data_IF_099090353403
#
_entry.id   IF_099090353403
#
_cell.length_a   1.000
_cell.length_b   1.000
_cell.length_c   1.000
_cell.angle_alpha   90.00
_cell.angle_beta   90.00
_cell.angle_gamma   90.00
#
_symmetry.space_group_name_H-M   'P 1'
#
loop_
_entity.id
_entity.type
_entity.pdbx_description
1 polymer ?
#
# COMPACT_ATOMS: atom_id res chain seq x y z
N UNK A 1 -6.73 -24.67 38.64
CA UNK A 1 -5.76 -23.65 39.36
C UNK A 1 -4.08 -24.67 39.23
N UNK A 2 -3.65 -23.36 38.04
CA UNK A 2 -2.00 -23.19 37.68
C UNK A 2 -1.83 -22.06 36.75
N UNK A 3 -2.14 -21.11 37.10
CA UNK A 3 -0.97 -20.21 37.06
C UNK A 3 -0.16 -19.63 35.86
N UNK A 4 0.11 -18.52 35.39
CA UNK A 4 1.00 -17.77 34.64
C UNK A 4 1.86 -17.66 34.59
N UNK A 5 3.07 -17.92 33.97
CA UNK A 5 4.54 -16.89 34.18
C UNK A 5 4.70 -16.41 33.02
N UNK A 6 4.39 -15.07 33.12
CA UNK A 6 4.66 -13.79 31.84
C UNK A 6 6.42 -13.70 32.38
N UNK A 7 7.31 -13.76 31.15
CA UNK A 7 8.83 -13.42 30.88
C UNK A 7 8.79 -12.09 30.25
N UNK A 8 8.28 -10.77 31.41
CA UNK A 8 8.92 -9.44 30.47
C UNK A 8 10.65 -9.30 30.15
N UNK A 9 10.33 -8.97 28.94
CA UNK A 9 12.06 -8.80 28.39
C UNK A 9 12.45 -7.17 28.30
N UNK A 10 12.57 -6.70 29.58
CA UNK A 10 12.82 -5.05 29.44
C UNK A 10 14.51 -5.12 28.68
N UNK A 11 14.32 -4.13 27.38
CA UNK A 11 15.76 -3.72 26.90
C UNK A 11 15.77 -2.20 27.18
N UNK A 12 16.97 -2.16 27.59
CA UNK A 12 17.64 -0.34 28.43
C UNK A 12 17.55 0.13 27.47
N UNK A 13 17.70 1.21 27.60
CA UNK A 13 17.95 2.55 26.61
C UNK A 13 19.57 2.85 26.68
N UNK A 14 20.14 2.92 25.61
CA UNK A 14 21.70 3.62 25.37
C UNK A 14 21.46 4.61 25.08
N UNK A 15 21.94 5.78 26.22
CA UNK A 15 22.13 7.34 25.30
C UNK A 15 22.83 7.77 24.29
N UNK A 16 22.62 8.54 23.18
CA UNK A 16 23.24 8.99 22.33
C UNK A 16 23.32 10.58 22.17
N UNK A 17 24.60 11.16 22.54
CA UNK A 17 24.52 12.51 22.70
C UNK A 17 24.03 13.41 21.35
N UNK A 18 23.48 14.83 21.57
CA UNK A 18 22.99 15.53 20.42
C UNK A 18 23.85 16.35 19.89
N UNK A 19 23.94 16.12 18.68
CA UNK A 19 24.77 17.18 17.72
C UNK A 19 23.88 18.56 17.41
N UNK A 20 24.59 19.63 17.62
CA UNK A 20 24.00 21.10 17.58
C UNK A 20 23.57 21.53 16.30
N UNK A 21 21.81 22.37 16.78
CA UNK A 21 21.32 23.37 15.14
C UNK A 21 22.20 24.67 14.32
N UNK A 22 21.81 24.39 13.25
CA UNK A 22 21.87 25.69 12.91
C UNK A 22 20.82 26.79 12.54
N UNK A 23 21.73 27.59 13.21
CA UNK A 23 20.80 29.10 13.55
C UNK A 23 20.01 29.78 11.99
N UNK A 24 19.34 30.52 12.07
CA UNK A 24 17.65 30.84 11.78
C UNK A 24 18.70 32.51 11.02
N UNK A 25 18.24 32.79 9.66
CA UNK A 25 18.88 33.90 8.96
C UNK A 25 17.88 34.23 8.38
N UNK A 26 16.95 35.46 8.98
CA UNK A 26 15.67 35.94 8.81
C UNK A 26 16.60 36.78 7.27
N UNK A 27 15.54 36.85 5.94
CA UNK A 27 15.46 38.25 5.22
C UNK A 27 14.26 38.20 4.57
N UNK A 28 14.50 39.51 4.04
CA UNK A 28 12.46 40.16 3.82
C UNK A 28 12.13 40.31 2.46
N UNK A 29 10.86 40.45 2.28
CA UNK A 29 10.42 41.15 1.02
C UNK A 29 10.81 41.77 0.46
N UNK A 30 10.95 41.90 -1.04
CA UNK A 30 10.32 42.87 -1.94
C UNK A 30 9.77 42.36 -3.08
N UNK A 31 8.24 43.31 -2.92
CA UNK A 31 8.29 43.05 -4.30
C UNK A 31 8.44 43.98 -5.98
N UNK A 32 8.41 43.43 -7.31
CA UNK A 32 8.02 44.10 -8.07
C UNK A 32 8.18 42.99 -9.15
N UNK A 33 6.99 44.15 -9.64
CA UNK A 33 6.08 43.41 -10.83
C UNK A 33 6.91 43.87 -12.75
N UNK A 34 7.50 42.94 -13.40
CA UNK A 34 6.52 43.02 -15.04
C UNK A 34 7.32 42.18 -15.72
N UNK A 35 6.63 42.06 -16.76
CA UNK A 35 7.24 41.33 -18.38
C UNK A 35 7.51 40.00 -18.62
N UNK A 36 6.30 39.66 -19.28
CA UNK A 36 6.11 38.12 -19.98
C UNK A 36 6.79 38.31 -21.39
N UNK A 37 7.18 36.76 -21.47
CA UNK A 37 7.31 36.22 -22.86
C UNK A 37 6.55 34.93 -22.63
N UNK A 38 6.12 34.20 -23.96
CA UNK A 38 5.64 33.37 -23.98
C UNK A 38 6.92 32.22 -24.60
N UNK A 39 7.07 31.10 -23.95
CA UNK A 39 7.81 29.99 -24.17
C UNK A 39 6.87 28.41 -23.94
N UNK A 40 6.60 27.87 -25.06
CA UNK A 40 5.65 26.54 -25.20
C UNK A 40 6.68 25.36 -24.83
N UNK A 41 5.82 24.67 -23.57
CA UNK A 41 6.45 23.71 -22.64
C UNK A 41 5.63 22.76 -22.44
N UNK A 42 5.64 22.08 -23.43
CA UNK A 42 4.74 20.47 -23.26
C UNK A 42 4.63 19.86 -21.63
N UNK A 43 3.88 20.48 -20.78
CA UNK A 43 3.08 19.96 -19.76
C UNK A 43 3.30 18.56 -20.02
N UNK A 44 4.07 17.27 -18.89
CA UNK A 44 3.91 15.98 -19.10
C UNK A 44 2.77 15.97 -17.72
N UNK A 45 1.54 15.84 -18.04
CA UNK A 45 0.16 15.08 -16.99
C UNK A 45 1.08 15.07 -16.02
N UNK A 46 0.43 15.25 -14.66
CA UNK A 46 1.29 14.89 -13.61
C UNK A 46 0.61 13.36 -13.26
N UNK A 47 1.02 12.64 -12.75
CA UNK A 47 0.88 11.02 -12.09
C UNK A 47 -0.81 11.07 -11.55
N UNK A 48 -1.60 10.00 -12.03
CA UNK A 48 -2.43 9.97 -11.70
C UNK A 48 -2.57 10.14 -9.47
N UNK A 49 -3.12 11.31 -9.26
CA UNK A 49 -3.14 12.14 -7.68
C UNK A 49 -4.46 11.04 -7.22
N UNK A 50 -4.18 10.23 -6.66
CA UNK A 50 -5.35 9.25 -5.96
C UNK A 50 -5.82 10.63 -4.77
N UNK A 51 -7.15 11.07 -4.57
CA UNK A 51 -7.41 11.99 -3.73
C UNK A 51 -7.50 11.48 -2.17
N UNK A 52 -6.52 12.54 -1.64
CA UNK A 52 -6.32 12.04 -0.14
C UNK A 52 -7.64 12.89 0.38
N UNK A 53 -8.73 11.58 1.25
CA UNK A 53 -9.69 12.52 1.88
C UNK A 53 -9.22 13.49 3.45
N UNK A 54 -9.73 14.49 3.05
CA UNK A 54 -9.32 15.76 3.98
C UNK A 54 -10.05 15.08 5.59
N UNK A 55 -9.96 14.14 5.91
CA UNK A 55 -10.65 13.15 6.88
C UNK A 55 -9.78 12.34 7.65
N UNK A 56 -8.36 12.34 7.48
CA UNK A 56 -7.36 12.16 8.24
C UNK A 56 -7.02 13.13 9.42
N UNK A 57 -7.76 12.80 10.65
CA UNK A 57 -7.36 13.23 11.60
C UNK A 57 -6.38 12.47 13.16
N UNK A 58 -5.98 11.39 12.12
CA UNK A 58 -4.94 10.75 12.51
C UNK A 58 -3.50 11.35 12.78
N UNK A 59 -2.76 11.71 13.89
CA UNK A 59 -1.96 12.30 13.78
C UNK A 59 -1.11 12.01 12.68
N UNK A 60 -0.70 13.10 11.70
CA UNK A 60 0.08 13.09 10.14
C UNK A 60 1.19 12.40 11.05
N UNK A 61 1.46 11.10 10.22
CA UNK A 61 2.48 10.22 10.26
C UNK A 61 3.94 10.87 10.47
N UNK A 62 4.87 11.17 11.27
CA UNK A 62 6.10 11.39 11.29
C UNK A 62 6.96 11.22 9.85
N UNK A 63 7.01 11.96 9.10
CA UNK A 63 7.77 12.42 7.80
C UNK A 63 9.01 11.56 8.36
N UNK A 64 9.14 10.13 7.76
CA UNK A 64 10.57 9.78 7.49
C UNK A 64 10.61 9.99 6.09
N UNK A 65 12.45 10.76 6.48
CA UNK A 65 13.18 10.89 5.00
C UNK A 65 13.44 9.16 4.60
N UNK A 66 13.24 9.14 3.40
CA UNK A 66 13.16 7.89 2.46
C UNK A 66 14.72 8.35 1.74
N UNK A 67 14.87 9.40 1.65
CA UNK A 67 16.55 9.89 0.72
C UNK A 67 15.88 9.76 -0.61
N UNK A 68 17.10 10.01 -1.25
CA UNK A 68 16.53 10.07 -2.74
C UNK A 68 16.17 9.02 -3.32
N UNK A 69 15.35 9.09 -4.01
CA UNK A 69 15.28 7.77 -5.22
C UNK A 69 16.14 7.20 -6.14
N UNK A 70 16.68 6.18 -5.96
CA UNK A 70 17.77 5.36 -7.12
C UNK A 70 17.23 3.66 -7.77
N UNK A 71 17.64 4.15 -8.80
CA UNK A 71 17.50 2.87 -9.81
C UNK A 71 18.15 1.44 -9.40
N UNK A 72 17.81 0.19 -9.03
CA UNK A 72 17.94 -0.94 -9.14
C UNK A 72 19.89 -1.05 -9.91
N UNK A 73 19.29 -0.36 -11.23
CA UNK A 73 20.30 -0.71 -11.74
C UNK A 73 21.88 0.48 -11.60
N UNK A 74 21.31 1.52 -11.06
CA UNK A 74 22.79 2.08 -10.30
C UNK A 74 23.17 1.75 -8.97
N UNK A 75 22.26 1.27 -7.92
CA UNK A 75 22.68 0.60 -7.09
C UNK A 75 23.41 -0.65 -7.32
N UNK A 76 23.23 -1.46 -8.11
CA UNK A 76 24.03 -2.31 -8.49
C UNK A 76 25.15 -2.36 -8.91
N UNK A 77 25.49 -1.30 -10.01
CA UNK A 77 26.89 -0.58 -10.49
C UNK A 77 27.53 0.25 -9.47
N UNK A 78 26.76 0.90 -8.72
CA UNK A 78 27.91 1.84 -7.34
C UNK A 78 28.66 0.68 -6.97
N UNK A 79 28.11 -0.72 -6.45
CA UNK A 79 28.81 -1.62 -5.89
C UNK A 79 29.24 -3.08 -6.01
N UNK A 80 29.81 -3.03 -7.43
CA UNK A 80 29.99 -4.26 -8.34
C UNK A 80 31.20 -4.57 -8.26
N UNK A 81 32.06 -3.54 -7.20
CA UNK A 81 33.47 -4.10 -6.95
C UNK A 81 34.16 -4.46 -5.03
N UNK A 82 32.15 -4.30 -4.66
CA UNK A 82 32.17 -5.52 -3.47
C UNK A 82 31.33 -6.59 -3.61
N UNK A 83 32.36 -7.18 -3.05
CA UNK A 83 31.76 -9.15 -3.31
C UNK A 83 30.60 -9.24 -2.32
N UNK A 84 31.15 -8.39 -0.79
CA UNK A 84 29.68 -8.91 -0.16
C UNK A 84 28.65 -8.15 -0.41
N UNK A 85 28.56 -7.16 -0.77
CA UNK A 85 27.56 -6.33 -1.00
C UNK A 85 26.47 -6.53 -2.54
N UNK A 86 27.47 -7.55 -3.37
CA UNK A 86 26.82 -7.96 -4.09
C UNK A 86 26.47 -9.50 -4.18
N UNK A 87 26.76 -9.58 -3.18
CA UNK A 87 26.05 -10.94 -2.32
C UNK A 87 25.07 -11.15 -1.41
N UNK A 88 25.13 -9.92 -0.79
CA UNK A 88 23.80 -9.65 0.23
C UNK A 88 22.60 -8.87 -1.27
N UNK A 89 22.76 -8.20 -1.97
CA UNK A 89 21.95 -7.49 -3.09
C UNK A 89 21.57 -8.86 -3.58
N UNK A 90 21.77 -10.00 -4.43
CA UNK A 90 21.62 -10.71 -5.18
C UNK A 90 20.68 -12.25 -4.53
N UNK A 91 21.05 -12.24 -2.79
CA UNK A 91 20.04 -12.84 -2.12
C UNK A 91 18.94 -12.01 -1.71
N UNK A 92 18.76 -11.01 -1.98
CA UNK A 92 17.34 -9.89 -1.70
C UNK A 92 16.32 -9.67 -2.89
N UNK A 93 17.34 -9.30 -3.93
CA UNK A 93 16.70 -9.14 -4.84
C UNK A 93 16.21 -10.29 -5.68
N UNK A 94 17.06 -11.76 -5.66
CA UNK A 94 16.71 -13.05 -6.54
C UNK A 94 17.47 -12.99 -7.76
N UNK A 95 16.69 -13.47 -8.56
CA UNK A 95 16.73 -13.45 -9.99
C UNK A 95 16.50 -12.30 -10.97
N UNK A 96 16.71 -10.81 -10.68
CA UNK A 96 16.24 -9.85 -11.28
C UNK A 96 17.00 -9.54 -12.59
N UNK A 97 15.97 -9.64 -13.83
CA UNK A 97 16.39 -9.36 -15.23
C UNK A 97 16.69 -7.89 -15.29
N UNK A 98 18.11 -7.89 -15.25
CA UNK A 98 18.79 -6.34 -15.49
C UNK A 98 18.04 -5.83 -16.78
N UNK A 99 18.09 -6.75 -17.71
CA UNK A 99 17.52 -5.95 -18.76
C UNK A 99 15.95 -5.28 -19.38
N UNK A 100 15.16 -6.23 -18.16
CA UNK A 100 13.64 -5.99 -18.13
C UNK A 100 13.93 -4.54 -16.88
N UNK A 101 14.86 -4.36 -16.25
CA UNK A 101 14.39 -3.28 -15.21
C UNK A 101 15.79 -2.00 -16.20
N UNK A 102 14.81 -1.55 -16.44
CA UNK A 102 15.85 0.03 -17.32
C UNK A 102 16.50 1.02 -15.95
N UNK A 103 16.38 2.31 -16.11
CA UNK A 103 16.90 3.21 -15.70
C UNK A 103 15.66 3.73 -14.84
N UNK A 104 14.45 3.53 -14.93
CA UNK A 104 12.84 3.63 -14.52
C UNK A 104 12.89 4.03 -12.80
N UNK A 105 13.03 5.20 -12.89
CA UNK A 105 13.34 5.34 -11.21
C UNK A 105 11.63 5.06 -10.53
N UNK A 106 10.65 4.83 -11.34
CA UNK A 106 9.38 5.03 -10.51
C UNK A 106 9.14 3.46 -11.00
N UNK A 107 8.97 2.91 -9.53
CA UNK A 107 8.40 1.59 -9.73
C UNK A 107 6.45 1.49 -10.26
N UNK A 108 6.92 0.44 -10.61
CA UNK A 108 5.07 0.46 -11.37
C UNK A 108 4.44 -1.45 -10.86
N UNK A 109 3.62 -0.96 -9.97
CA UNK A 109 2.99 -2.40 -9.33
C UNK A 109 1.37 -2.57 -10.13
N UNK A 110 1.37 -3.83 -10.80
CA UNK A 110 -0.49 -4.01 -10.84
C UNK A 110 -0.70 -4.68 -10.34
N UNK A 111 -1.91 -4.60 -9.63
CA UNK A 111 -2.47 -5.74 -8.63
C UNK A 111 -3.68 -5.92 -9.85
N UNK A 112 -3.35 -7.02 -9.78
CA UNK A 112 -4.36 -8.27 -10.72
C UNK A 112 -5.47 -8.70 -9.89
N UNK A 113 -5.62 -9.32 -8.40
CA UNK A 113 -6.65 -9.61 -7.90
C UNK A 113 -7.04 -9.25 -6.56
N UNK A 114 -8.11 -9.72 -6.41
CA UNK A 114 -8.55 -9.83 -5.13
C UNK A 114 -9.09 -11.18 -4.43
N UNK A 115 -8.32 -11.83 -3.60
CA UNK A 115 -9.40 -13.13 -3.22
C UNK A 115 -9.81 -13.28 -1.49
N UNK A 116 -11.16 -13.46 -1.40
CA UNK A 116 -11.30 -14.18 0.03
C UNK A 116 -11.81 -14.91 0.31
N UNK A 117 -10.74 -15.71 1.12
CA UNK A 117 -10.41 -16.77 1.70
C UNK A 117 -11.40 -16.68 2.58
N UNK A 118 -11.94 -18.11 2.81
CA UNK A 118 -12.87 -18.33 3.79
C UNK A 118 -12.83 -19.89 3.96
N UNK A 119 -12.20 -19.92 5.18
CA UNK A 119 -12.97 -21.92 5.55
C UNK A 119 -13.91 -22.69 5.26
N UNK A 120 -13.65 -23.84 4.82
CA UNK A 120 -14.54 -24.71 4.29
C UNK A 120 -15.22 -24.34 2.75
N UNK A 121 -14.98 -23.21 2.31
CA UNK A 121 -15.77 -22.75 0.86
C UNK A 121 -14.41 -22.26 -0.26
N UNK A 122 -14.89 -22.79 -1.76
CA UNK A 122 -13.89 -22.39 -2.56
C UNK A 122 -13.75 -20.54 -1.76
N UNK A 123 -12.81 -20.12 -2.59
CA UNK A 123 -12.25 -18.71 -2.52
C UNK A 123 -13.22 -18.20 -3.36
N UNK A 124 -13.75 -16.98 -3.05
CA UNK A 124 -14.37 -15.51 -3.84
C UNK A 124 -13.12 -14.82 -4.57
N UNK A 125 -12.69 -15.48 -5.90
CA UNK A 125 -11.89 -14.81 -6.80
C UNK A 125 -12.26 -13.66 -7.40
N UNK A 126 -12.13 -12.53 -7.12
CA UNK A 126 -11.84 -10.94 -7.78
C UNK A 126 -10.86 -10.28 -8.79
N UNK A 127 -11.13 -10.61 -9.99
CA UNK A 127 -10.35 -9.84 -10.73
C UNK A 127 -10.05 -8.47 -10.91
N UNK A 128 -8.67 -7.57 -10.65
CA UNK A 128 -8.80 -6.31 -10.87
C UNK A 128 -7.95 -5.81 -12.04
N UNK A 129 -8.20 -4.68 -12.39
CA UNK A 129 -8.78 -3.66 -12.08
C UNK A 129 -10.44 -4.16 -12.38
N UNK A 130 -11.24 -3.74 -11.79
CA UNK A 130 -12.90 -3.93 -11.91
C UNK A 130 -13.18 -3.36 -12.89
N UNK A 131 -14.19 -4.17 -13.73
CA UNK A 131 -14.68 -3.76 -14.88
C UNK A 131 -15.49 -2.22 -14.65
N UNK A 132 -15.48 -1.33 -15.75
CA UNK A 132 -16.21 0.18 -15.19
C UNK A 132 -17.81 -0.35 -15.27
N UNK A 133 -17.75 -1.03 -15.63
CA UNK A 133 -19.82 -1.17 -15.96
C UNK A 133 -20.04 -2.28 -14.82
N UNK A 134 -19.49 -2.36 -13.57
CA UNK A 134 -19.80 -3.39 -12.22
C UNK A 134 -20.66 -3.15 -11.53
N UNK A 135 -22.03 -2.33 -11.93
CA UNK A 135 -22.94 -1.55 -11.32
C UNK A 135 -23.65 -2.78 -10.32
N UNK A 136 -23.50 -2.60 -9.25
CA UNK A 136 -24.02 -3.45 -7.87
C UNK A 136 -23.19 -3.74 -6.89
N UNK A 137 -23.66 -5.18 -6.03
CA UNK A 137 -22.85 -5.50 -5.21
C UNK A 137 -22.10 -6.38 -5.65
N UNK A 138 -20.59 -6.13 -5.54
CA UNK A 138 -19.24 -6.67 -5.75
C UNK A 138 -19.40 -8.43 -5.13
N UNK A 139 -19.63 -8.81 -3.96
CA UNK A 139 -19.50 -10.07 -3.56
C UNK A 139 -20.18 -10.13 -2.14
N UNK A 140 -20.62 -11.34 -1.76
CA UNK A 140 -21.48 -11.32 -0.57
C UNK A 140 -20.65 -12.21 0.33
N UNK A 141 -20.90 -11.85 1.52
CA UNK A 141 -20.25 -12.42 3.17
C UNK A 141 -21.37 -13.15 3.65
N UNK A 142 -20.65 -14.26 4.58
CA UNK A 142 -21.99 -14.74 5.28
C UNK A 142 -21.28 -14.05 6.47
N UNK A 143 -22.02 -13.40 7.61
CA UNK A 143 -22.25 -12.96 9.06
C UNK A 143 -21.19 -13.77 9.49
N UNK A 144 -20.13 -12.81 10.98
CA UNK A 144 -19.33 -13.65 11.96
C UNK A 144 -18.95 -15.08 11.46
N UNK A 145 -18.31 -15.15 9.74
CA UNK A 145 -17.00 -15.89 9.24
C UNK A 145 -16.11 -14.99 9.44
N UNK A 146 -15.18 -15.85 9.75
CA UNK A 146 -13.79 -15.86 9.49
C UNK A 146 -13.28 -15.77 8.02
N UNK A 147 -12.15 -14.68 7.60
CA UNK A 147 -11.57 -14.84 6.26
C UNK A 147 -10.74 -13.77 6.40
N UNK A 148 -9.83 -14.11 5.60
CA UNK A 148 -8.50 -13.43 4.81
C UNK A 148 -8.93 -13.04 3.45
N UNK A 149 -8.13 -11.91 3.35
CA UNK A 149 -7.66 -11.53 1.87
C UNK A 149 -6.58 -11.86 1.19
N UNK A 150 -6.02 -12.35 0.03
CA UNK A 150 -5.13 -12.20 -0.83
C UNK A 150 -4.92 -11.53 -1.74
N UNK A 151 -4.10 -10.65 -2.00
CA UNK A 151 -3.72 -10.13 -2.97
C UNK A 151 -2.86 -10.65 -4.13
N UNK A 152 -2.77 -10.43 -5.06
CA UNK A 152 -1.96 -10.88 -6.23
C UNK A 152 -1.39 -9.88 -7.18
N UNK A 153 -0.41 -9.49 -7.30
CA UNK A 153 0.24 -8.35 -8.15
C UNK A 153 1.55 -8.53 -8.43
N UNK A 154 2.05 -7.93 -9.90
CA UNK A 154 3.53 -7.85 -10.37
C UNK A 154 3.84 -6.44 -9.76
N UNK A 155 5.34 -6.24 -10.07
CA UNK A 155 6.22 -5.00 -9.58
C UNK A 155 7.45 -5.60 -10.71
N UNK A 156 7.35 -4.31 -11.14
CA UNK A 156 8.07 -4.12 -12.45
C UNK A 156 9.06 -2.74 -12.30
N UNK A 157 10.02 -2.42 -13.44
CA UNK A 157 11.03 -0.92 -13.38
C UNK A 157 11.65 -0.90 -12.34
N UNK A 158 11.06 -0.75 -10.50
CA UNK A 158 12.19 -1.04 -9.86
C UNK A 158 11.60 -1.48 -8.81
N UNK A 159 12.33 -1.12 -7.47
CA UNK A 159 11.50 -1.87 -6.25
C UNK A 159 10.69 -0.97 -5.52
N UNK A 160 9.26 -1.40 -4.88
CA UNK A 160 8.18 -0.29 -4.66
C UNK A 160 8.50 -0.55 -2.99
N UNK A 161 8.96 0.69 -2.32
CA UNK A 161 8.66 0.74 -0.84
C UNK A 161 7.69 0.92 0.07
N UNK A 162 7.34 0.23 0.82
CA UNK A 162 6.46 0.31 1.94
C UNK A 162 5.23 0.26 1.24
N UNK A 163 4.61 -0.95 0.20
CA UNK A 163 3.76 -0.94 -0.57
C UNK A 163 2.27 -1.33 0.73
N UNK A 164 1.68 -0.86 0.53
CA UNK A 164 0.57 -0.48 1.71
C UNK A 164 -1.23 -0.08 1.40
N UNK A 165 -1.64 -1.25 1.89
CA UNK A 165 -3.26 -1.52 1.71
C UNK A 165 -4.06 -0.94 2.39
N UNK A 166 -4.73 -0.08 2.19
CA UNK A 166 -5.64 0.79 2.84
C UNK A 166 -7.16 0.49 2.42
N UNK A 167 -7.77 0.10 2.95
CA UNK A 167 -9.41 -0.07 2.88
C UNK A 167 -10.17 0.71 4.05
N UNK A 168 -11.25 1.64 3.39
CA UNK A 168 -12.18 1.98 4.53
C UNK A 168 -13.55 0.92 4.14
N UNK A 169 -14.32 1.16 5.09
CA UNK A 169 -15.38 0.53 4.90
C UNK A 169 -16.65 1.81 5.25
N UNK A 170 -18.22 1.97 4.75
CA UNK A 170 -19.15 2.25 5.35
C UNK A 170 -20.34 1.63 5.11
N UNK A 171 -21.10 1.94 6.06
CA UNK A 171 -22.42 1.17 6.02
C UNK A 171 -23.87 2.43 6.39
N UNK A 172 -24.41 2.36 5.15
CA UNK A 172 -25.77 3.58 5.31
C UNK A 172 -24.84 5.06 5.57
N UNK A 173 -23.89 5.45 4.58
CA UNK A 173 -23.40 6.47 4.75
C UNK A 173 -22.17 6.54 5.74
N UNK A 174 -22.32 5.63 6.97
CA UNK A 174 -21.64 6.41 8.04
C UNK A 174 -20.03 5.27 7.94
N UNK A 175 -19.10 5.74 8.39
CA UNK A 175 -17.70 4.85 8.31
C UNK A 175 -17.84 4.24 9.68
N UNK A 176 -17.29 2.99 9.33
CA UNK A 176 -17.80 1.63 10.12
C UNK A 176 -16.46 1.35 10.40
N UNK A 177 -15.52 1.26 9.51
CA UNK A 177 -14.42 0.38 9.45
C UNK A 177 -13.36 0.67 8.90
N UNK A 178 -11.59 1.50 9.29
CA UNK A 178 -10.65 1.44 8.47
C UNK A 178 -9.90 0.60 8.68
N UNK A 179 -9.10 0.23 7.35
CA UNK A 179 -7.81 -1.02 7.66
C UNK A 179 -6.70 -0.35 7.00
N UNK A 180 -5.74 -0.41 7.44
CA UNK A 180 -4.43 0.06 6.98
C UNK A 180 -3.00 -1.01 7.40
N UNK A 181 -2.55 -1.81 5.71
CA UNK A 181 -1.80 -2.79 6.66
C UNK A 181 -0.40 -2.75 5.38
N UNK A 182 0.88 -2.82 6.06
CA UNK A 182 1.89 -2.68 5.74
C UNK A 182 2.27 -4.01 4.78
N UNK A 183 2.30 -3.89 3.59
CA UNK A 183 2.37 -5.16 2.53
C UNK A 183 3.82 -5.72 2.92
N UNK A 184 4.39 -4.51 2.67
CA UNK A 184 6.15 -4.82 2.58
C UNK A 184 7.22 -3.59 0.77
N UNK A 185 8.01 -4.31 0.75
CA UNK A 185 8.66 -3.87 -0.18
C UNK A 185 9.29 -4.64 -1.25
N UNK A 186 8.75 -4.85 -2.13
CA UNK A 186 8.84 -5.79 -3.48
C UNK A 186 9.73 -4.99 -4.10
N UNK A 187 11.09 -6.37 -4.87
CA UNK A 187 11.70 -6.27 -6.49
C UNK A 187 10.96 -6.46 -7.45
N UNK A 188 11.31 -6.00 -8.30
CA UNK A 188 10.68 -6.64 -9.86
C UNK A 188 11.00 -7.89 -9.95
N UNK A 189 10.16 -8.82 -10.70
CA UNK A 189 10.19 -9.94 -11.05
C UNK A 189 9.00 -10.67 -12.03
N UNK A 190 9.06 -11.71 -12.93
CA UNK A 190 8.32 -12.13 -13.61
C UNK A 190 6.96 -12.81 -13.29
N UNK A 191 7.37 -13.84 -12.33
CA UNK A 191 6.49 -14.09 -11.27
C UNK A 191 5.42 -12.80 -10.19
N UNK A 192 4.13 -13.09 -10.50
CA UNK A 192 3.49 -12.33 -9.46
C UNK A 192 3.46 -12.42 -7.84
N UNK A 193 3.30 -11.37 -7.27
CA UNK A 193 3.44 -11.51 -5.68
C UNK A 193 2.42 -11.89 -5.32
N UNK A 194 1.89 -12.72 -4.00
CA UNK A 194 1.41 -12.91 -3.25
C UNK A 194 1.10 -12.62 -1.84
N UNK A 195 0.41 -11.87 -1.20
CA UNK A 195 0.15 -11.71 -0.01
C UNK A 195 -1.42 -11.82 0.62
N UNK A 196 -1.47 -12.23 1.82
CA UNK A 196 -2.68 -12.43 2.31
C UNK A 196 -2.30 -12.08 3.99
N UNK A 197 -3.40 -11.21 4.17
CA UNK A 197 -3.63 -10.35 5.42
C UNK A 197 -3.58 -11.70 6.84
N UNK A 198 -3.69 -10.31 7.64
CA UNK A 198 -4.05 -11.60 9.27
C UNK A 198 -5.84 -12.09 8.60
N UNK A 199 -6.26 -13.06 9.97
CA UNK A 199 -7.76 -13.33 9.82
C UNK A 199 -8.38 -12.26 10.49
N UNK A 200 -9.79 -11.75 9.80
CA UNK A 200 -10.63 -10.92 10.57
C UNK A 200 -11.91 -11.90 10.43
N UNK A 201 -12.50 -11.44 11.57
CA UNK A 201 -14.14 -12.16 11.21
C UNK A 201 -15.15 -11.05 10.32
N UNK A 202 -15.90 -11.34 9.98
CA UNK A 202 -17.38 -10.38 9.35
C UNK A 202 -18.07 -10.12 10.57
N UNK A 203 -18.86 -8.85 10.76
CA UNK A 203 -19.24 -8.43 11.94
C UNK A 203 -20.89 -9.33 11.64
N UNK A 204 -21.58 -9.54 12.45
CA UNK A 204 -22.77 -10.17 12.77
C UNK A 204 -23.53 -9.60 13.74
N UNK A 205 -25.07 -9.75 13.97
CA UNK A 205 -25.99 -9.63 13.85
C UNK A 205 -26.84 -8.86 13.22
N UNK A 206 -28.66 -8.96 13.61
CA UNK A 206 -29.22 -8.39 12.56
C UNK A 206 -29.17 -6.64 12.20
N UNK A 207 -28.49 -6.31 13.24
CA UNK A 207 -27.86 -5.05 12.62
C UNK A 207 -26.64 -4.62 11.53
N UNK A 208 -25.86 -5.84 11.55
CA UNK A 208 -24.54 -5.91 10.34
C UNK A 208 -24.90 -6.32 9.78
N UNK A 209 -26.25 -6.97 9.33
CA UNK A 209 -26.64 -7.90 8.27
C UNK A 209 -26.53 -6.16 6.98
N UNK A 210 -26.53 -6.37 5.71
CA UNK A 210 -26.73 -5.48 4.51
C UNK A 210 -26.18 -5.02 3.93
N UNK A 211 -26.28 -3.78 3.18
CA UNK A 211 -25.14 -3.63 2.34
C UNK A 211 -24.36 -2.35 2.46
N UNK A 212 -22.87 -2.37 1.95
CA UNK A 212 -21.92 -1.51 2.64
C UNK A 212 -21.26 -1.33 1.15
N UNK A 213 -20.28 -0.18 1.52
CA UNK A 213 -19.52 0.42 0.41
C UNK A 213 -17.91 0.21 0.82
N UNK A 214 -17.00 0.55 0.26
CA UNK A 214 -16.24 0.45 0.58
C UNK A 214 -14.77 1.22 -0.40
N UNK A 215 -13.85 1.62 0.02
CA UNK A 215 -13.06 2.57 -1.37
C UNK A 215 -11.30 1.36 -0.24
N UNK A 216 -10.65 1.09 -1.38
CA UNK A 216 -9.54 0.20 -1.11
C UNK A 216 -8.66 0.85 -2.03
N UNK A 217 -7.55 1.16 -1.77
CA UNK A 217 -5.99 2.06 -2.37
C UNK A 217 -5.19 1.03 -1.92
N UNK A 218 -3.98 1.28 -2.93
CA UNK A 218 -2.71 0.80 -2.76
C UNK A 218 -1.40 1.72 -3.15
N UNK A 219 -1.00 2.35 -1.68
CA UNK A 219 -0.08 3.41 -2.02
C UNK A 219 1.33 2.57 -1.16
N UNK A 220 2.31 3.42 -1.69
CA UNK A 220 3.88 3.12 -1.39
C UNK A 220 4.43 4.55 -0.49
N UNK A 221 5.62 4.47 -0.08
CA UNK A 221 5.74 5.69 0.62
C UNK A 221 5.94 6.48 0.43
N UNK A 222 6.44 6.48 -1.22
CA UNK A 222 6.69 8.16 -1.73
C UNK A 222 5.17 8.64 -2.21
N UNK A 223 4.14 7.91 -1.90
CA UNK A 223 3.02 8.10 -2.02
C UNK A 223 2.47 8.03 -3.46
N UNK A 224 2.89 7.37 -4.10
CA UNK A 224 2.09 6.67 -5.78
C UNK A 224 1.19 5.65 -5.42
N UNK A 225 0.24 5.85 -5.68
CA UNK A 225 -1.12 5.59 -6.11
C UNK A 225 -1.25 4.38 -7.35
N UNK A 226 -1.29 3.03 -6.90
CA UNK A 226 -1.21 2.20 -8.12
C UNK A 226 -2.59 1.58 -8.63
N UNK A 227 -3.63 1.29 -7.19
CA UNK A 227 -4.94 1.33 -7.59
C UNK A 227 -5.45 2.13 -6.55
N UNK A 228 -6.71 2.43 -7.21
CA UNK A 228 -7.68 2.78 -6.16
C UNK A 228 -9.07 2.38 -6.77
N UNK A 229 -10.10 1.99 -6.03
CA UNK A 229 -11.42 0.97 -6.11
C UNK A 229 -12.24 1.38 -5.16
N UNK A 230 -13.41 1.88 -5.64
CA UNK A 230 -14.88 1.60 -5.07
C UNK A 230 -15.71 0.45 -5.39
N UNK A 231 -16.16 -0.34 -4.47
CA UNK A 231 -17.47 -1.10 -4.62
C UNK A 231 -17.81 -1.33 -3.19
N UNK A 232 -19.23 -2.18 -3.65
CA UNK A 232 -20.34 -2.71 -2.61
C UNK A 232 -20.06 -3.57 -2.45
N UNK A 233 -20.65 -4.19 -1.51
CA UNK A 233 -20.62 -5.82 -1.39
C UNK A 233 -21.57 -5.77 -0.01
N UNK A 234 -22.31 -7.08 0.60
CA UNK A 234 -23.50 -7.59 1.07
C UNK A 234 -22.83 -8.31 2.18
N UNK A 235 -23.20 -7.88 3.46
CA UNK A 235 -22.78 -9.01 4.91
C UNK A 235 -24.24 -9.65 4.60
N UNK A 236 -24.36 -11.12 5.03
CA UNK A 236 -25.75 -11.55 5.22
C UNK A 236 -25.69 -12.66 5.93
N UNK A 237 -26.98 -13.05 6.34
CA UNK A 237 -27.39 -14.39 7.11
C UNK A 237 -26.59 -15.87 6.87
N UNK A 238 -26.32 -15.87 5.29
CA UNK A 238 -25.56 -17.04 4.85
C UNK A 238 -24.86 -16.99 3.77
N UNK A 239 -23.86 -17.81 3.26
CA UNK A 239 -23.27 -17.53 1.90
C UNK A 239 -24.61 -17.39 0.75
N UNK A 240 -23.97 -16.64 -0.11
CA UNK A 240 -25.80 -17.15 -1.47
C UNK A 240 -24.94 -18.40 -1.90
N UNK A 241 -26.27 -19.26 -2.85
CA UNK A 241 -26.07 -20.27 -3.11
C UNK A 241 -25.50 -20.27 -4.01
N UNK A 242 -24.11 -21.21 -4.19
CA UNK A 242 -23.62 -21.94 -5.65
C UNK A 242 -25.14 -22.31 -6.64
N UNK A 243 -25.01 -21.68 -7.77
CA UNK A 243 -26.22 -22.57 -8.68
C UNK A 243 -25.16 -22.94 -9.72
#
# INVERSE_FOLDING_TARGET
>A
MSSAVEAAISCSKVDVPAAPEPEEAKAKNAAAEHGGDAANGEATPPPPHCHEDEEDEEEAPKVIDLGPRVSIKDQLEKDKDDESLRRWKEQLLGSVDLNSVGETLEPDVKIMSLSILSPGRPDIFLPLPVEPNAKGVWFTLKEGSPYRLKFTFSVSNNIVSGLRYTNTVWKTGLKVDRAKEMLGTFSPQLEPYTYVTPEDTTPSGMFARGSYSARTKFLDDDRKCYLEINYTFDIRREWPSTS
#
